data_IF_391649964372
#
_entry.id   IF_391649964372
#
_cell.length_a   1.000
_cell.length_b   1.000
_cell.length_c   1.000
_cell.angle_alpha   90.00
_cell.angle_beta   90.00
_cell.angle_gamma   90.00
#
_symmetry.space_group_name_H-M   'P 1'
#
loop_
_entity.id
_entity.type
_entity.pdbx_description
1 polymer ?
#
# COMPACT_ATOMS: atom_id res chain seq x y z
N UNK A 1 11.28 10.13 -9.11
CA UNK A 1 10.51 8.59 -8.95
C UNK A 1 10.78 7.09 -8.76
N UNK A 2 11.27 6.50 -9.76
CA UNK A 2 11.55 5.22 -9.76
C UNK A 2 12.66 4.54 -8.25
N UNK A 3 13.57 5.67 -7.79
CA UNK A 3 14.45 5.54 -6.70
C UNK A 3 13.54 5.61 -5.26
N UNK A 4 12.40 6.69 -5.60
CA UNK A 4 12.13 6.83 -4.22
C UNK A 4 10.72 5.62 -4.04
N UNK A 5 10.29 5.13 -5.30
CA UNK A 5 9.47 3.73 -4.70
C UNK A 5 10.40 2.65 -4.48
N UNK A 6 11.91 2.49 -4.94
CA UNK A 6 12.58 1.24 -4.16
C UNK A 6 12.72 2.11 -3.15
N UNK A 7 13.12 3.34 -2.43
CA UNK A 7 13.06 3.41 -1.16
C UNK A 7 11.85 3.45 -0.32
N UNK A 8 10.38 3.65 -0.71
CA UNK A 8 9.47 3.41 0.00
C UNK A 8 9.11 1.73 -0.06
N UNK A 9 9.39 1.11 -0.95
CA UNK A 9 9.10 -0.65 -0.82
C UNK A 9 10.01 -1.08 0.12
N UNK A 10 11.12 -0.36 0.45
CA UNK A 10 12.11 -0.70 1.63
C UNK A 10 11.41 -0.47 2.98
N UNK A 11 10.94 1.07 3.10
CA UNK A 11 10.38 1.31 4.22
C UNK A 11 9.04 -0.24 4.64
N UNK A 12 8.33 0.08 3.54
CA UNK A 12 7.07 -1.18 4.05
C UNK A 12 7.59 -2.21 4.47
N UNK A 13 8.60 -2.98 3.49
CA UNK A 13 9.21 -4.07 3.62
C UNK A 13 10.42 -4.27 5.32
N UNK A 14 10.40 -3.30 5.70
CA UNK A 14 11.08 -3.31 7.15
C UNK A 14 10.08 -3.09 8.36
N UNK A 15 8.79 -2.51 8.14
CA UNK A 15 7.30 -2.91 8.90
C UNK A 15 6.99 -3.90 8.90
N UNK A 16 6.43 -4.73 10.08
CA UNK A 16 5.95 -6.10 10.38
C UNK A 16 4.54 -5.95 10.60
N UNK A 17 3.81 -5.08 10.53
CA UNK A 17 2.70 -4.85 10.04
C UNK A 17 2.49 -4.78 8.38
N UNK A 18 3.23 -4.86 7.74
CA UNK A 18 2.87 -4.85 6.20
C UNK A 18 3.57 -5.74 5.62
N UNK A 19 2.59 -6.19 4.32
CA UNK A 19 3.74 -7.16 3.17
C UNK A 19 3.35 -6.53 2.01
N UNK A 20 4.46 -6.58 0.98
CA UNK A 20 4.55 -6.02 -0.15
C UNK A 20 3.96 -7.29 -1.11
N UNK A 21 3.08 -7.06 -1.89
CA UNK A 21 2.38 -8.26 -2.38
C UNK A 21 2.26 -8.78 -3.76
N UNK A 22 3.29 -8.09 -4.35
CA UNK A 22 3.95 -8.11 -5.70
C UNK A 22 5.49 -7.03 -5.42
N UNK A 23 6.31 -7.77 -7.03
CA UNK A 23 8.03 -7.34 -6.94
C UNK A 23 6.93 -5.62 -7.67
N UNK A 24 8.04 -5.08 -7.25
CA UNK A 24 7.55 -3.70 -7.93
C UNK A 24 7.82 -3.67 -8.62
N UNK A 25 7.44 -3.03 -10.06
CA UNK A 25 7.54 -2.40 -11.70
C UNK A 25 6.98 -1.20 -11.57
N UNK A 26 8.27 -0.68 -12.04
CA UNK A 26 8.39 0.94 -12.02
C UNK A 26 8.09 1.74 -10.76
N UNK A 27 7.68 2.34 -10.79
CA UNK A 27 7.09 3.14 -9.31
C UNK A 27 6.65 2.62 -8.91
N UNK A 28 5.48 1.52 -8.96
CA UNK A 28 4.16 1.15 -8.47
C UNK A 28 4.42 0.43 -7.20
N UNK A 29 4.22 0.61 -6.06
CA UNK A 29 4.26 -0.43 -4.63
C UNK A 29 2.80 -0.49 -4.50
N UNK A 30 2.83 -2.37 -4.66
CA UNK A 30 1.36 -2.69 -4.29
C UNK A 30 2.08 -3.33 -2.84
N UNK A 31 1.55 -2.94 -1.63
CA UNK A 31 1.38 -3.39 -0.44
C UNK A 31 0.10 -3.82 0.66
N UNK A 32 0.02 -3.90 1.42
CA UNK A 32 -1.20 -4.11 2.83
C UNK A 32 -0.85 -4.47 3.85
N UNK A 33 -1.63 -4.38 4.71
CA UNK A 33 -1.48 -4.59 6.23
C UNK A 33 -0.99 -6.37 6.11
N UNK A 34 0.02 -6.73 6.61
CA UNK A 34 -0.02 -8.55 7.23
C UNK A 34 -1.84 -9.05 7.68
N UNK A 35 -2.10 -9.91 7.71
CA UNK A 35 -3.13 -10.25 8.39
C UNK A 35 -2.70 -11.04 9.94
N UNK A 36 -3.16 -10.44 10.90
CA UNK A 36 -2.92 -11.42 12.05
C UNK A 36 -3.81 -12.35 12.67
N UNK A 37 -5.07 -12.28 12.44
CA UNK A 37 -5.73 -13.20 12.82
C UNK A 37 -6.49 -13.89 11.73
N UNK A 38 -5.74 -14.48 10.50
CA UNK A 38 -6.48 -15.25 9.28
C UNK A 38 -7.38 -15.07 9.19
N UNK A 39 -8.55 -13.71 9.69
CA UNK A 39 -9.50 -12.84 8.96
C UNK A 39 -9.20 -11.65 7.74
N UNK A 40 -9.72 -12.49 6.63
CA UNK A 40 -9.30 -11.20 5.39
C UNK A 40 -10.38 -10.60 5.70
N UNK A 41 -11.44 -10.84 5.77
CA UNK A 41 -12.44 -9.16 6.09
C UNK A 41 -12.06 -8.23 7.13
N UNK A 42 -11.78 -8.59 8.44
CA UNK A 42 -10.85 -7.64 9.05
C UNK A 42 -9.84 -7.15 8.35
N UNK A 43 -8.71 -7.82 8.27
CA UNK A 43 -7.36 -6.96 7.30
C UNK A 43 -8.12 -5.96 5.89
N UNK A 44 -9.33 -7.11 5.08
CA UNK A 44 -9.60 -5.61 4.37
C UNK A 44 -10.30 -4.47 4.70
N UNK A 45 -11.33 -4.39 5.62
CA UNK A 45 -11.36 -3.43 6.38
C UNK A 45 -10.23 -2.59 6.69
N UNK A 46 -9.34 -3.04 7.75
CA UNK A 46 -8.31 -2.44 8.25
C UNK A 46 -7.79 -1.30 7.17
N UNK A 47 -7.63 -2.21 5.78
CA UNK A 47 -6.82 -1.47 4.82
C UNK A 47 -6.92 -0.52 4.06
N UNK A 48 -8.86 -0.49 4.27
CA UNK A 48 -9.90 0.52 3.58
C UNK A 48 -9.38 1.64 4.33
N UNK A 49 -10.22 1.51 6.18
CA UNK A 49 -9.52 2.63 6.76
C UNK A 49 -8.26 3.05 6.72
N UNK A 50 -7.40 2.63 6.66
CA UNK A 50 -5.87 3.00 6.38
C UNK A 50 -6.06 4.06 5.21
N UNK A 51 -6.71 3.44 3.63
CA UNK A 51 -6.56 4.36 2.72
C UNK A 51 -7.32 5.51 2.87
N UNK A 52 -8.59 5.20 3.68
CA UNK A 52 -9.01 6.56 3.82
C UNK A 52 -8.44 7.25 4.75
N UNK A 53 -7.88 7.28 5.24
CA UNK A 53 -7.31 7.86 6.68
C UNK A 53 -6.25 9.18 5.60
N UNK A 54 -5.18 8.23 4.83
CA UNK A 54 -4.45 8.67 4.01
C UNK A 54 -5.05 9.53 2.77
N UNK A 55 -5.98 9.54 2.47
CA UNK A 55 -6.61 10.35 1.69
C UNK A 55 -7.57 11.15 1.93
N UNK A 56 -8.24 11.20 3.05
CA UNK A 56 -9.03 12.28 3.18
C UNK A 56 -7.57 13.23 4.25
N UNK A 57 -6.49 12.71 4.60
CA UNK A 57 -5.92 13.75 5.67
C UNK A 57 -5.02 14.95 4.21
N UNK A 58 -5.41 14.83 3.49
CA UNK A 58 -4.92 15.62 1.95
C UNK A 58 -3.64 15.56 1.39
N UNK A 59 -2.33 15.18 2.31
CA UNK A 59 -1.30 15.19 2.33
C UNK A 59 -0.56 14.06 1.22
N UNK A 60 -1.36 12.94 1.01
CA UNK A 60 -0.63 12.07 -0.09
C UNK A 60 -1.94 11.17 -0.51
N UNK A 61 -2.50 10.44 -1.68
CA UNK A 61 -3.37 10.01 -2.69
C UNK A 61 -3.02 8.73 -2.91
N UNK A 62 -3.58 7.79 -2.80
CA UNK A 62 -3.39 6.12 -3.00
C UNK A 62 -4.86 5.52 -3.72
N UNK A 63 -4.65 4.59 -3.98
CA UNK A 63 -5.53 3.63 -4.99
C UNK A 63 -5.61 2.72 -4.28
N UNK A 64 -6.78 1.78 -4.55
CA UNK A 64 -6.67 -0.21 -3.93
C UNK A 64 -6.92 -0.30 -5.42
N UNK A 65 -6.81 -1.75 -4.72
CA UNK A 65 -7.34 -2.82 -6.21
C UNK A 65 -8.02 -4.54 -4.92
N UNK A 66 -8.63 -5.22 -5.95
CA UNK A 66 -9.04 -6.31 -4.95
C UNK A 66 -8.29 -6.92 -6.61
N UNK A 67 -7.40 -8.47 -5.35
CA UNK A 67 -6.68 -9.40 -5.89
C UNK A 67 -7.18 -10.36 -5.19
N UNK A 68 -8.02 -11.60 -5.78
CA UNK A 68 -8.25 -12.48 -5.20
C UNK A 68 -9.02 -12.56 -4.05
N UNK A 69 -9.88 -11.44 -3.74
CA UNK A 69 -10.63 -11.15 -2.56
C UNK A 69 -9.96 -10.42 -1.66
N UNK A 70 -8.64 -10.32 -1.61
CA UNK A 70 -7.50 -9.00 -0.81
C UNK A 70 -8.23 -7.64 -1.17
N UNK A 71 -8.04 -6.88 -0.23
CA UNK A 71 -7.28 -5.31 -0.75
C UNK A 71 -6.14 -5.02 -0.49
N UNK A 72 -5.77 -4.81 -1.60
CA UNK A 72 -4.09 -3.98 -2.26
C UNK A 72 -3.97 -3.31 -2.07
N UNK A 73 -3.22 -2.38 -1.48
CA UNK A 73 -3.18 -0.42 -1.58
C UNK A 73 -1.54 -0.50 -2.45
N UNK A 74 -2.53 0.81 -3.48
CA UNK A 74 -1.61 0.99 -4.63
C UNK A 74 -1.02 2.39 -4.62
N UNK A 75 0.50 2.37 -3.70
CA UNK A 75 1.00 4.05 -4.48
C UNK A 75 2.21 4.04 -5.22
N UNK A 76 1.25 5.06 -6.15
CA UNK A 76 2.16 5.16 -7.66
C UNK A 76 3.04 7.01 -7.21
N UNK A 77 4.53 6.23 -7.30
CA UNK A 77 5.26 7.75 -6.98
C UNK A 77 5.45 8.13 -8.76
N UNK A 78 5.25 9.40 -8.86
CA UNK A 78 5.44 9.99 -10.18
C UNK A 78 5.11 11.53 -10.28
N UNK A 79 4.48 12.01 -9.35
CA UNK A 79 3.58 13.39 -9.71
C UNK A 79 5.00 14.31 -9.98
N UNK A 80 5.09 15.05 -10.44
CA UNK A 80 6.02 16.04 -11.08
C UNK A 80 6.61 16.84 -9.68
N UNK A 81 6.40 16.92 -8.90
CA UNK A 81 6.48 17.28 -7.22
C UNK A 81 7.37 16.24 -6.48
N UNK A 82 7.39 14.94 -6.97
CA UNK A 82 7.42 13.83 -5.85
C UNK A 82 8.86 13.51 -6.65
#
# INVERSE_FOLDING_TARGET
HIKLAKDFEQLVSQDPNFEVITPRIFSLVCFRILPTDNDEKKCNNRNNELLEAVNSSGKLFMSHTALSGKIVLRCAIGAPLT
#
